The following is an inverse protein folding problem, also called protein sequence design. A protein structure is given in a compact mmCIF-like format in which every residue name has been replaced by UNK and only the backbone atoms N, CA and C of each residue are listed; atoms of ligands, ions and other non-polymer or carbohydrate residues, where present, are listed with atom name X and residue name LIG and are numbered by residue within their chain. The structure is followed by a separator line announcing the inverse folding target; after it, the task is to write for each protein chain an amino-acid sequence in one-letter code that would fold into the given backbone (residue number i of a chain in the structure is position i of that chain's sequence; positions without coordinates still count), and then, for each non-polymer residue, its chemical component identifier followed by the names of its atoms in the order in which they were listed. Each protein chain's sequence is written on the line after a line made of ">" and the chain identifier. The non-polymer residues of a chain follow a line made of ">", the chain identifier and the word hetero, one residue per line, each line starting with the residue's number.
data_IF_883456084203
#
_entry.id   IF_883456084203
#
_cell.length_a   1.000
_cell.length_b   1.000
_cell.length_c   1.000
_cell.angle_alpha   90.00
_cell.angle_beta   90.00
_cell.angle_gamma   90.00
#
_symmetry.space_group_name_H-M   'P 1'
#
loop_
_entity.id
_entity.type
_entity.pdbx_description
1 polymer ?
#
# COMPACT_ATOMS: atom_id res chain seq x y z
N UNK A 1 -4.07 16.89 -0.03
CA UNK A 1 -5.38 16.02 -0.01
C UNK A 1 -5.41 15.22 -0.76
N UNK A 2 -4.72 15.34 -2.13
CA UNK A 2 -5.02 14.29 -3.48
C UNK A 2 -3.93 12.94 -2.82
N UNK A 3 -3.29 12.98 -2.22
CA UNK A 3 -2.17 11.78 -1.82
C UNK A 3 -2.62 10.62 -1.13
N UNK A 4 -3.16 10.81 0.23
CA UNK A 4 -4.18 10.63 0.75
C UNK A 4 -5.35 9.64 -0.28
N UNK A 5 -5.95 10.08 -1.11
CA UNK A 5 -6.97 9.58 -1.33
C UNK A 5 -6.69 8.70 -2.27
N UNK A 6 -5.34 9.26 -3.48
CA UNK A 6 -4.56 7.61 -4.08
C UNK A 6 -3.72 6.66 -3.37
N UNK A 7 -3.54 6.71 -2.36
CA UNK A 7 -3.06 5.42 -1.06
C UNK A 7 -4.38 4.96 -0.46
N UNK A 8 -5.62 5.62 -0.71
CA UNK A 8 -6.39 4.59 0.06
C UNK A 8 -7.15 3.97 -1.59
N UNK A 9 -7.06 4.96 -2.34
CA UNK A 9 -7.63 4.08 -3.78
C UNK A 9 -6.47 2.70 -4.05
N UNK A 10 -5.21 2.65 -3.64
CA UNK A 10 -4.35 1.50 -4.15
C UNK A 10 -4.60 0.92 -3.02
N UNK A 11 -5.12 0.80 -1.68
CA UNK A 11 -5.10 0.17 -0.51
C UNK A 11 -5.94 -0.57 -1.21
N UNK A 12 -7.60 -0.04 -1.30
CA UNK A 12 -8.50 -0.28 -1.79
C UNK A 12 -8.69 -1.72 -2.94
N UNK A 13 -8.05 -1.02 -4.16
CA UNK A 13 -8.19 -1.82 -5.18
C UNK A 13 -7.33 -3.43 -4.83
N UNK A 14 -6.45 -3.35 -3.93
CA UNK A 14 -5.15 -4.04 -3.66
C UNK A 14 -5.98 -5.09 -2.89
N UNK A 15 -6.70 -4.46 -1.75
CA UNK A 15 -7.90 -5.10 -1.33
C UNK A 15 -8.93 -6.52 -2.20
N UNK A 16 -9.61 -5.53 -2.78
CA UNK A 16 -10.30 -6.44 -3.93
C UNK A 16 -9.70 -7.23 -4.75
N UNK A 17 -8.27 -7.18 -5.25
CA UNK A 17 -7.59 -8.20 -5.90
C UNK A 17 -7.58 -9.73 -5.00
N UNK A 18 -7.08 -9.45 -3.54
CA UNK A 18 -6.37 -10.46 -2.42
C UNK A 18 -7.71 -11.27 -2.20
N UNK A 19 -9.18 -10.86 -2.67
CA UNK A 19 -10.36 -11.33 -2.38
C UNK A 19 -10.46 -12.89 -3.52
N UNK A 20 -9.77 -12.80 -4.40
CA UNK A 20 -9.83 -13.39 -5.90
C UNK A 20 -8.53 -14.03 -6.06
N UNK A 21 -7.42 -14.11 -5.53
CA UNK A 21 -6.57 -14.52 -5.60
C UNK A 21 -5.78 -15.26 -4.28
N UNK A 22 -5.21 -16.50 -4.14
CA UNK A 22 -4.71 -17.41 -2.64
C UNK A 22 -2.95 -16.42 -2.45
N UNK A 23 -2.73 -15.55 -3.30
CA UNK A 23 -1.33 -15.33 -3.24
C UNK A 23 -1.34 -14.15 -2.84
N UNK A 24 -0.33 -13.08 -3.43
CA UNK A 24 -0.27 -11.73 -2.44
C UNK A 24 -0.38 -10.47 -3.75
N UNK A 25 -0.33 -9.44 -3.63
CA UNK A 25 -0.21 -8.24 -4.35
C UNK A 25 0.46 -7.17 -4.03
N UNK A 26 1.20 -6.52 -4.87
CA UNK A 26 2.38 -5.54 -5.19
C UNK A 26 1.61 -4.35 -4.86
N UNK A 27 2.28 -3.52 -4.36
CA UNK A 27 1.48 -1.86 -4.12
C UNK A 27 3.21 -1.01 -4.56
N UNK A 28 2.98 -0.23 -5.16
CA UNK A 28 4.04 0.70 -4.92
C UNK A 28 3.96 2.23 -4.38
N UNK A 29 4.80 2.28 -3.69
CA UNK A 29 5.30 3.89 -3.05
C UNK A 29 5.13 4.74 -4.21
N UNK A 30 5.25 6.24 -3.56
CA UNK A 30 5.27 7.14 -4.93
C UNK A 30 6.51 7.21 -5.54
N UNK A 31 6.71 7.00 -6.74
CA UNK A 31 8.59 6.91 -7.29
C UNK A 31 9.11 8.05 -7.67
N UNK A 32 8.07 9.14 -7.34
CA UNK A 32 9.12 10.78 -6.79
C UNK A 32 10.13 10.65 -5.32
N UNK A 33 9.75 9.56 -4.58
CA UNK A 33 10.57 9.17 -3.71
C UNK A 33 11.96 7.97 -4.01
N UNK A 34 11.84 7.81 -5.00
CA UNK A 34 12.87 7.19 -5.49
C UNK A 34 14.42 7.04 -5.25
N UNK A 35 14.63 8.47 -5.25
CA UNK A 35 16.02 8.59 -4.26
C UNK A 35 16.19 9.11 -2.89
N UNK A 36 15.10 9.15 -2.19
CA UNK A 36 14.88 9.01 -0.55
C UNK A 36 14.92 7.75 0.05
N UNK A 37 15.78 7.32 0.59
CA UNK A 37 15.53 5.92 0.87
C UNK A 37 14.62 5.98 2.23
N UNK A 38 14.82 6.90 3.35
CA UNK A 38 13.97 7.30 4.57
C UNK A 38 12.51 7.73 4.26
N UNK A 39 12.52 8.47 3.28
CA UNK A 39 10.85 8.78 2.62
C UNK A 39 10.28 7.41 2.10
N UNK A 40 10.85 6.38 1.21
CA UNK A 40 10.09 5.32 0.50
C UNK A 40 10.34 4.37 2.15
N UNK A 41 10.57 4.46 3.10
CA UNK A 41 10.67 3.47 3.81
C UNK A 41 9.58 3.92 4.74
N UNK A 42 9.20 5.36 5.27
CA UNK A 42 8.03 5.90 5.85
C UNK A 42 6.71 5.77 4.83
N UNK A 43 6.68 5.67 3.73
CA UNK A 43 5.85 5.65 2.62
C UNK A 43 5.19 4.04 2.63
N UNK A 44 5.78 3.15 2.55
CA UNK A 44 6.15 1.49 2.71
C UNK A 44 5.13 1.19 4.17
N UNK A 45 5.91 1.46 5.02
CA UNK A 45 5.01 1.15 6.26
C UNK A 45 3.54 2.35 6.58
N UNK A 46 3.87 3.46 6.33
CA UNK A 46 2.31 3.85 6.19
C UNK A 46 0.99 3.04 5.13
N UNK A 47 1.65 2.24 4.13
CA UNK A 47 0.64 1.87 2.95
C UNK A 47 0.47 0.32 3.93
N UNK A 48 1.19 -0.52 4.48
CA UNK A 48 1.37 -1.46 5.08
C UNK A 48 0.02 -1.16 6.66
N UNK A 49 0.08 -0.12 7.17
CA UNK A 49 -0.87 0.15 8.54
C UNK A 49 -2.02 0.50 7.98
N UNK A 50 -2.24 1.12 6.50
CA UNK A 50 -3.59 1.11 5.91
C UNK A 50 -4.69 -0.53 5.42
N UNK A 51 -3.70 -0.95 4.99
CA UNK A 51 -3.80 -2.59 4.53
C UNK A 51 -4.22 -2.44 6.28
N UNK A 52 -3.39 -2.95 7.06
CA UNK A 52 -3.59 -3.49 8.69
C UNK A 52 -4.83 -2.72 9.22
N UNK A 53 -5.50 -1.58 8.87
CA UNK A 53 -6.95 -1.11 9.41
C UNK A 53 -7.71 -1.62 9.01
N UNK A 54 -7.66 -2.07 7.27
CA UNK A 54 -8.79 -2.85 6.66
C UNK A 54 -9.03 -4.38 6.95
N UNK A 55 -8.01 -4.70 7.80
CA UNK A 55 -7.75 -6.29 8.81
C UNK A 55 -7.11 -7.46 7.41
N UNK A 56 -5.89 -6.93 6.69
CA UNK A 56 -5.18 -7.44 6.10
C UNK A 56 -4.04 -7.35 6.11
N UNK A 57 -3.28 -8.70 6.40
CA UNK A 57 -1.52 -9.07 7.14
C UNK A 57 -1.12 -8.95 6.11
N UNK A 58 0.17 -8.27 6.43
CA UNK A 58 1.38 -7.95 5.36
C UNK A 58 2.09 -8.90 4.92
N UNK A 59 1.72 -10.35 5.15
CA UNK A 59 2.14 -11.68 4.54
C UNK A 59 1.04 -11.30 2.97
N UNK A 60 0.32 -11.14 2.49
CA UNK A 60 -0.44 -10.59 1.54
C UNK A 60 -0.24 -9.49 1.04
#
# INVERSE_FOLDING_TARGET
>A
MTELAAEKLLVNFGAEILKLIPGRVSVEVDAKLSFDTDATIIKARHLISLFKEIGIDKSR
#
